data_IF_587200468745
#
_entry.id   IF_587200468745
#
_cell.length_a   1.000
_cell.length_b   1.000
_cell.length_c   1.000
_cell.angle_alpha   90.00
_cell.angle_beta   90.00
_cell.angle_gamma   90.00
#
_symmetry.space_group_name_H-M   'P 1'
#
loop_
_entity.id
_entity.type
_entity.pdbx_description
1 polymer ?
#
# COMPACT_ATOMS: atom_id res chain seq x y z
N UNK A 1 5.24 -12.24 13.07
CA UNK A 1 3.54 -11.77 13.22
C UNK A 1 3.01 -10.47 12.54
N UNK A 2 2.54 -10.59 11.36
CA UNK A 2 2.17 -9.48 10.44
C UNK A 2 0.87 -9.27 11.05
N UNK A 3 0.44 -8.09 11.81
CA UNK A 3 -0.57 -7.34 11.90
C UNK A 3 -1.31 -6.90 10.53
N UNK A 4 -2.75 -7.03 10.63
CA UNK A 4 -3.30 -6.63 9.50
C UNK A 4 -4.46 -5.91 10.29
N UNK A 5 -4.47 -4.64 10.33
CA UNK A 5 -5.58 -3.94 10.84
C UNK A 5 -6.61 -3.42 10.04
N UNK A 6 -7.43 -3.96 9.32
CA UNK A 6 -8.53 -3.52 8.85
C UNK A 6 -9.00 -2.37 9.60
N UNK A 7 -8.95 -1.25 9.25
CA UNK A 7 -9.92 -0.38 9.97
C UNK A 7 -11.18 0.79 8.06
N UNK A 8 -12.26 0.56 8.86
CA UNK A 8 -13.14 0.99 7.63
C UNK A 8 -12.62 2.35 7.56
N UNK A 9 -12.42 3.26 5.83
CA UNK A 9 -12.77 4.45 5.55
C UNK A 9 -14.11 4.95 5.70
N UNK A 10 -13.83 5.60 6.82
CA UNK A 10 -15.22 7.09 7.20
C UNK A 10 -14.78 8.28 5.99
N UNK A 11 -15.34 8.55 5.23
CA UNK A 11 -15.91 9.53 4.36
C UNK A 11 -16.80 10.96 5.30
N UNK A 12 -15.78 11.80 5.13
CA UNK A 12 -17.05 13.52 5.34
C UNK A 12 -15.48 14.14 5.91
N UNK A 13 -15.43 15.51 4.96
CA UNK A 13 -16.60 16.49 5.06
C UNK A 13 -15.42 17.58 5.07
N UNK A 14 -15.63 18.31 4.39
CA UNK A 14 -14.98 19.80 4.22
C UNK A 14 -15.72 20.83 5.25
N UNK A 15 -15.14 21.41 5.81
CA UNK A 15 -15.16 22.75 6.12
C UNK A 15 -14.12 23.78 6.03
N UNK A 16 -14.44 25.24 5.64
CA UNK A 16 -13.22 25.69 5.50
C UNK A 16 -13.51 26.77 6.44
N UNK A 17 -12.45 27.66 6.88
CA UNK A 17 -12.78 29.15 7.49
C UNK A 17 -11.61 30.21 7.18
N UNK A 18 -11.53 31.08 6.51
CA UNK A 18 -10.58 32.14 6.02
C UNK A 18 -10.54 32.94 7.91
N UNK A 19 -9.32 33.08 8.14
CA UNK A 19 -8.77 33.80 8.80
C UNK A 19 -7.84 34.39 8.67
N UNK A 20 -7.12 35.74 8.37
CA UNK A 20 -6.30 36.70 8.02
C UNK A 20 -5.29 37.05 9.47
N UNK A 21 -4.17 37.42 9.98
CA UNK A 21 -3.72 38.30 10.66
C UNK A 21 -2.01 37.43 10.49
N UNK A 22 -1.35 38.40 9.84
CA UNK A 22 0.17 38.58 9.77
C UNK A 22 0.94 37.97 10.32
N UNK A 23 1.99 37.33 10.95
CA UNK A 23 3.14 37.27 11.18
C UNK A 23 4.25 36.56 10.27
N UNK A 24 5.56 37.18 10.84
CA UNK A 24 6.53 36.97 9.96
C UNK A 24 6.82 36.03 9.97
N UNK A 25 7.57 35.26 9.00
CA UNK A 25 7.65 33.59 8.25
C UNK A 25 9.01 33.18 9.07
N UNK A 26 8.26 32.14 9.79
CA UNK A 26 8.92 30.96 9.56
C UNK A 26 8.65 29.75 8.65
N UNK A 27 9.22 29.99 7.30
CA UNK A 27 8.62 28.77 5.99
C UNK A 27 8.87 27.38 7.06
N UNK A 28 8.03 27.14 7.06
CA UNK A 28 7.34 25.67 7.62
C UNK A 28 7.46 24.93 6.12
N UNK A 29 8.42 24.53 6.21
CA UNK A 29 8.23 23.57 4.57
C UNK A 29 7.90 22.16 5.39
N UNK A 30 6.23 22.19 4.85
CA UNK A 30 5.20 21.12 5.20
C UNK A 30 6.50 19.84 4.14
N UNK A 31 6.67 18.99 5.19
CA UNK A 31 7.28 17.73 4.50
C UNK A 31 6.61 17.15 4.24
N UNK A 32 6.91 17.23 2.74
CA UNK A 32 6.60 16.37 1.33
C UNK A 32 6.50 14.97 1.53
N UNK A 33 4.94 15.06 2.02
CA UNK A 33 4.61 13.25 2.25
C UNK A 33 5.30 12.38 1.33
N UNK A 34 6.18 11.77 0.87
CA UNK A 34 6.83 11.18 0.17
C UNK A 34 6.32 9.73 -0.14
N UNK A 35 5.03 10.34 -1.60
CA UNK A 35 4.43 8.32 -1.35
C UNK A 35 4.83 8.01 -2.62
N UNK A 36 5.28 6.72 -2.99
CA UNK A 36 5.58 5.96 -3.71
C UNK A 36 4.51 5.66 -4.12
N UNK A 37 4.18 5.12 -5.48
CA UNK A 37 3.36 4.06 -5.87
C UNK A 37 3.44 3.49 -7.41
N UNK A 38 2.47 2.35 -7.47
CA UNK A 38 2.60 1.32 -8.44
C UNK A 38 1.29 1.37 -9.12
N UNK A 39 1.54 0.79 -10.34
CA UNK A 39 -0.12 -0.03 -11.08
C UNK A 39 0.71 -0.68 -11.99
N UNK A 40 -0.56 -1.79 -12.37
CA UNK A 40 -0.26 -2.73 -13.33
C UNK A 40 -1.38 -3.24 -13.24
N UNK A 41 -1.73 -3.80 -14.67
CA UNK A 41 -2.99 -4.30 -15.01
C UNK A 41 -2.93 -5.66 -15.56
N UNK A 42 -3.42 -6.86 -14.99
CA UNK A 42 -3.67 -8.51 -15.67
C UNK A 42 -4.78 -8.60 -16.17
N UNK A 43 -5.19 -9.22 -16.77
CA UNK A 43 -6.34 -9.86 -17.64
C UNK A 43 -7.64 -8.48 -17.09
N UNK A 44 -7.18 -7.76 -17.37
CA UNK A 44 -8.09 -6.66 -16.96
C UNK A 44 -8.74 -6.35 -15.45
N UNK A 45 -7.32 -6.71 -14.42
CA UNK A 45 -7.65 -6.89 -13.02
C UNK A 45 -6.42 -5.49 -12.78
N UNK A 46 -6.79 -4.43 -12.36
CA UNK A 46 -6.02 -3.20 -12.12
C UNK A 46 -5.54 -3.16 -10.65
N UNK A 47 -4.09 -3.54 -10.47
CA UNK A 47 -4.00 -3.57 -8.81
C UNK A 47 -3.29 -2.22 -8.88
N UNK A 48 -3.46 -0.75 -8.19
CA UNK A 48 -2.71 0.63 -7.41
C UNK A 48 -2.18 0.22 -6.53
N UNK A 49 -0.92 0.52 -6.26
CA UNK A 49 -0.33 0.23 -4.74
C UNK A 49 -0.05 2.08 -4.37
N UNK A 50 -0.38 2.99 -3.13
CA UNK A 50 0.41 3.57 -2.94
C UNK A 50 1.09 3.47 -1.12
N UNK A 51 1.77 3.87 -1.22
CA UNK A 51 3.12 3.28 0.09
C UNK A 51 3.28 4.70 0.69
N UNK A 52 3.65 4.61 2.20
CA UNK A 52 4.49 5.95 2.87
C UNK A 52 4.93 5.53 3.79
N UNK A 53 6.08 6.61 4.49
CA UNK A 53 6.50 6.09 5.93
C UNK A 53 5.52 6.43 6.73
N UNK A 54 5.56 5.69 7.96
CA UNK A 54 5.24 6.09 8.80
C UNK A 54 5.76 6.18 10.39
N UNK A 55 6.15 7.65 10.57
CA UNK A 55 6.75 7.97 11.80
C UNK A 55 6.52 7.58 13.55
N UNK A 56 5.11 7.61 13.34
CA UNK A 56 4.32 6.96 14.36
C UNK A 56 4.83 5.95 15.06
N UNK A 57 5.14 4.50 14.07
CA UNK A 57 5.43 3.43 14.15
C UNK A 57 6.63 3.12 13.88
N UNK A 58 7.34 4.13 13.53
CA UNK A 58 9.13 4.50 13.38
C UNK A 58 9.87 4.13 14.73
N UNK A 59 11.25 3.82 14.78
CA UNK A 59 12.00 3.99 15.68
C UNK A 59 13.54 3.79 15.15
N UNK A 60 13.91 4.78 14.05
CA UNK A 60 15.25 4.64 13.33
C UNK A 60 16.41 4.48 14.48
N UNK A 61 16.17 4.84 15.50
CA UNK A 61 17.55 4.84 16.46
C UNK A 61 17.59 3.09 16.90
N UNK A 62 16.63 2.23 16.52
CA UNK A 62 16.39 0.76 17.23
C UNK A 62 16.45 0.22 15.71
N UNK A 63 17.16 0.93 14.63
CA UNK A 63 16.73 0.03 13.40
C UNK A 63 15.42 -0.51 12.48
N UNK A 64 14.58 0.22 13.07
CA UNK A 64 13.09 -0.42 12.90
C UNK A 64 12.42 0.67 11.83
N UNK A 65 11.77 1.02 10.74
CA UNK A 65 11.09 1.59 9.95
C UNK A 65 10.12 1.22 9.52
N UNK A 66 8.70 1.38 9.83
CA UNK A 66 7.60 1.38 9.39
C UNK A 66 6.92 2.14 8.14
N UNK A 67 6.38 1.09 7.08
CA UNK A 67 5.65 1.50 5.94
C UNK A 67 3.88 0.99 6.13
N UNK A 68 3.24 2.27 5.68
CA UNK A 68 1.80 1.92 5.50
C UNK A 68 2.07 1.80 3.86
N UNK A 69 0.95 0.73 3.62
CA UNK A 69 0.84 0.49 1.92
C UNK A 69 -0.89 0.32 2.32
N UNK A 70 -1.29 1.43 0.80
CA UNK A 70 -3.08 1.24 0.36
C UNK A 70 -2.59 0.31 -1.07
N UNK A 71 -3.45 -0.94 -1.28
CA UNK A 71 -4.15 -1.21 -2.53
C UNK A 71 -5.00 -1.31 -3.09
N UNK A 72 -5.25 -0.83 -4.34
CA UNK A 72 -7.06 -0.58 -4.59
C UNK A 72 -6.84 -1.79 -6.05
N UNK A 73 -7.63 -2.91 -5.65
CA UNK A 73 -8.03 -3.94 -6.79
C UNK A 73 -8.92 -3.51 -7.51
N UNK A 74 -8.99 -3.70 -9.01
CA UNK A 74 -10.20 -2.97 -9.73
C UNK A 74 -10.42 -3.91 -10.72
N UNK A 75 -12.07 -4.98 -11.00
CA UNK A 75 -11.99 -5.57 -12.14
C UNK A 75 -12.45 -4.46 -13.19
N UNK A 76 -11.93 -4.40 -14.68
CA UNK A 76 -12.18 -3.58 -15.65
C UNK A 76 -12.97 -4.61 -16.26
N UNK A 77 -12.59 -5.77 -15.98
CA UNK A 77 -13.37 -7.18 -16.97
C UNK A 77 -14.69 -7.67 -16.70
N UNK A 78 -14.74 -8.31 -17.54
CA UNK A 78 -16.44 -8.60 -17.74
C UNK A 78 -17.14 -10.01 -16.73
N UNK A 79 -15.92 -10.69 -16.08
CA UNK A 79 -15.87 -11.53 -15.31
C UNK A 79 -15.85 -11.51 -14.09
N UNK A 80 -17.04 -11.53 -13.01
CA UNK A 80 -16.37 -11.86 -11.62
C UNK A 80 -15.58 -13.07 -11.48
N UNK A 81 -14.63 -12.44 -10.94
CA UNK A 81 -13.56 -13.24 -10.26
C UNK A 81 -13.26 -13.27 -8.69
N UNK A 82 -12.79 -14.01 -7.99
CA UNK A 82 -12.38 -14.16 -6.56
C UNK A 82 -10.74 -13.88 -6.54
N UNK A 83 -9.97 -13.02 -5.43
CA UNK A 83 -8.89 -12.99 -4.96
C UNK A 83 -9.08 -14.53 -3.75
N UNK A 84 -7.91 -15.06 -3.85
CA UNK A 84 -7.67 -16.67 -2.73
C UNK A 84 -6.62 -16.57 -2.47
N UNK A 85 -5.65 -16.27 -2.89
CA UNK A 85 -4.00 -16.21 -1.78
C UNK A 85 -3.27 -14.48 -2.08
N UNK A 86 -2.29 -14.52 -1.81
CA UNK A 86 -1.52 -13.21 -1.75
C UNK A 86 0.23 -14.13 -1.89
N UNK A 87 1.15 -13.55 -2.34
CA UNK A 87 2.60 -13.52 -2.35
C UNK A 87 3.13 -12.23 -2.65
N UNK A 88 3.56 -11.95 -1.33
CA UNK A 88 4.54 -10.18 -1.71
C UNK A 88 6.04 -11.52 -1.52
N UNK A 89 6.99 -10.39 -2.43
CA UNK A 89 8.21 -10.19 -2.78
C UNK A 89 9.20 -9.15 -1.78
N UNK A 90 9.88 -8.78 -0.54
CA UNK A 90 10.17 -7.91 -0.08
C UNK A 90 11.73 -7.63 0.03
N UNK A 91 12.14 -6.64 -0.43
CA UNK A 91 13.55 -6.83 -0.56
C UNK A 91 14.29 -5.38 0.48
N UNK A 92 14.90 -6.05 1.14
CA UNK A 92 15.30 -4.56 2.06
C UNK A 92 16.15 -3.47 1.36
N UNK A 93 17.18 -2.83 2.22
CA UNK A 93 18.35 -1.68 1.66
C UNK A 93 19.21 -2.39 1.63
N UNK A 94 19.79 -3.60 2.26
CA UNK A 94 21.16 -4.50 2.33
C UNK A 94 20.47 -5.60 1.49
N UNK A 95 19.61 -5.75 -0.12
CA UNK A 95 19.39 -6.55 -0.53
C UNK A 95 18.68 -8.15 -0.09
N UNK A 96 18.17 -8.10 1.50
CA UNK A 96 17.61 -9.22 2.04
C UNK A 96 16.71 -9.32 1.71
N UNK A 97 16.31 -10.80 1.25
CA UNK A 97 14.49 -10.80 0.43
C UNK A 97 13.97 -11.71 0.91
N UNK A 98 12.53 -11.39 1.25
CA UNK A 98 11.37 -11.88 2.37
C UNK A 98 10.21 -12.19 1.59
N UNK A 99 10.07 -13.50 1.52
CA UNK A 99 8.58 -13.61 0.89
C UNK A 99 7.47 -14.08 2.14
N UNK A 100 6.36 -13.43 1.55
CA UNK A 100 5.35 -13.63 2.67
C UNK A 100 4.13 -14.06 1.50
N UNK A 101 3.52 -15.37 2.06
CA UNK A 101 2.64 -16.36 1.57
C UNK A 101 1.01 -16.43 2.35
N UNK A 102 0.06 -16.35 1.88
CA UNK A 102 -0.79 -16.50 2.74
C UNK A 102 -2.33 -16.44 2.22
N UNK A 103 -4.10 -16.96 2.66
CA UNK A 103 -4.80 -16.86 1.87
C UNK A 103 -5.17 -15.23 2.31
N UNK A 104 -6.13 -15.23 1.29
CA UNK A 104 -6.72 -13.60 1.43
C UNK A 104 -6.27 -12.54 1.23
N UNK A 105 -6.43 -11.46 1.96
CA UNK A 105 -5.96 -9.84 1.95
C UNK A 105 -6.58 -9.50 3.41
N UNK A 106 -5.89 -9.52 4.25
CA UNK A 106 -6.53 -8.22 6.01
C UNK A 106 -7.62 -9.24 6.06
N UNK A 107 -7.62 -10.95 5.52
CA UNK A 107 -8.53 -12.16 6.50
C UNK A 107 -9.56 -12.03 5.76
N UNK A 108 -9.42 -11.60 4.12
CA UNK A 108 -10.69 -11.49 3.67
C UNK A 108 -10.46 -12.29 2.19
N UNK A 109 -11.38 -12.62 1.98
CA UNK A 109 -11.59 -13.47 -0.39
C UNK A 109 -12.25 -12.56 -0.75
N UNK A 110 -12.26 -11.48 -0.97
CA UNK A 110 -13.02 -10.47 -1.83
C UNK A 110 -13.78 -10.86 -3.09
N UNK A 111 -14.91 -11.14 -3.27
CA UNK A 111 -15.41 -11.21 -5.12
C UNK A 111 -16.12 -10.08 -5.44
N UNK A 112 -14.99 -9.61 -6.88
CA UNK A 112 -14.97 -8.41 -7.29
C UNK A 112 -15.92 -8.70 -8.76
N UNK A 113 -17.02 -8.60 -9.21
CA UNK A 113 -17.98 -8.25 -10.13
C UNK A 113 -17.76 -7.66 -10.86
N UNK A 114 -17.82 -7.39 -12.13
CA UNK A 114 -17.15 -6.22 -13.18
C UNK A 114 -17.40 -5.08 -12.25
N UNK A 115 -16.44 -3.88 -12.83
CA UNK A 115 -16.48 -2.50 -12.40
C UNK A 115 -15.99 -2.46 -11.04
N UNK A 116 -16.17 -3.36 -9.79
CA UNK A 116 -15.68 -3.05 -8.30
C UNK A 116 -14.43 -3.19 -8.05
N UNK A 117 -14.33 -2.49 -6.82
CA UNK A 117 -12.79 -2.32 -6.57
C UNK A 117 -13.36 -3.14 -5.15
N UNK A 118 -12.10 -3.40 -4.46
CA UNK A 118 -11.53 -3.65 -3.16
C UNK A 118 -10.23 -3.13 -3.04
N UNK A 119 -10.39 -2.23 -1.66
CA UNK A 119 -9.30 -1.42 -1.16
C UNK A 119 -8.79 -2.14 -0.02
N UNK A 120 -7.92 -1.77 0.57
CA UNK A 120 -7.14 -2.35 2.04
C UNK A 120 -5.91 -1.31 2.08
N UNK A 121 -5.72 -1.33 3.81
CA UNK A 121 -4.15 -0.61 3.59
C UNK A 121 -3.78 -1.70 5.05
N UNK A 122 -2.66 -1.81 4.84
CA UNK A 122 -1.59 -3.08 5.47
C UNK A 122 -0.16 -2.16 5.83
N UNK A 123 0.68 -2.74 6.66
CA UNK A 123 1.99 -2.44 7.13
C UNK A 123 2.87 -3.18 6.83
N UNK A 124 4.50 -2.72 6.39
CA UNK A 124 5.34 -3.76 6.21
C UNK A 124 6.34 -2.94 6.93
N UNK A 125 6.83 -3.56 8.08
CA UNK A 125 7.88 -3.12 9.14
C UNK A 125 9.64 -3.56 8.01
N UNK A 126 10.65 -2.75 8.41
CA UNK A 126 11.83 -2.77 7.68
C UNK A 126 12.77 -2.49 8.98
N UNK A 127 14.18 -3.32 8.62
CA UNK A 127 15.34 -3.12 9.24
C UNK A 127 16.34 -1.84 8.83
N UNK A 128 15.44 -1.25 7.29
CA UNK A 128 16.61 -0.34 7.16
C UNK A 128 15.46 0.72 6.38
N UNK A 129 16.03 2.28 5.82
CA UNK A 129 15.67 3.20 5.77
C UNK A 129 14.30 2.99 4.02
N UNK A 130 14.64 2.33 3.55
CA UNK A 130 14.42 1.51 2.26
C UNK A 130 14.24 0.41 1.71
N UNK A 131 13.45 -0.15 1.20
CA UNK A 131 12.91 -1.55 0.05
C UNK A 131 12.53 -1.00 -0.92
N UNK A 132 11.90 -2.29 -1.23
CA UNK A 132 11.13 -2.86 -2.10
C UNK A 132 9.65 -3.99 -2.09
N UNK A 133 8.91 -3.77 -2.28
CA UNK A 133 8.00 -4.48 -2.58
C UNK A 133 7.15 -4.96 -3.82
N UNK A 134 7.19 -5.99 -4.61
CA UNK A 134 6.27 -6.87 -5.41
C UNK A 134 5.56 -7.68 -5.16
N UNK A 135 4.52 -8.54 -6.14
CA UNK A 135 4.44 -10.06 -5.92
C UNK A 135 3.23 -10.07 -6.98
N UNK A 136 2.19 -10.82 -6.28
CA UNK A 136 1.07 -11.58 -7.21
C UNK A 136 -0.11 -11.53 -6.02
N UNK A 137 -1.39 -11.46 -6.45
CA UNK A 137 -2.60 -12.05 -6.16
C UNK A 137 -2.79 -13.14 -6.89
N UNK A 138 -3.19 -14.32 -5.96
CA UNK A 138 -4.00 -15.31 -7.09
C UNK A 138 -5.62 -15.56 -7.10
N UNK A 139 -6.31 -15.30 -8.21
CA UNK A 139 -7.34 -14.96 -8.93
C UNK A 139 -7.82 -16.93 -9.11
N UNK A 140 -8.99 -16.54 -9.47
CA UNK A 140 -10.02 -17.17 -9.78
C UNK A 140 -11.49 -17.04 -10.53
N UNK A 141 -11.82 -16.94 -11.34
CA UNK A 141 -13.15 -16.78 -12.10
C UNK A 141 -13.99 -17.51 -11.70
N UNK A 142 -15.42 -17.77 -12.52
CA UNK A 142 -16.67 -18.20 -12.11
C UNK A 142 -16.50 -19.70 -13.07
N UNK A 143 -15.49 -19.77 -13.96
CA UNK A 143 -14.96 -21.19 -14.77
C UNK A 143 -14.01 -22.07 -13.85
N UNK A 144 -13.62 -21.69 -12.42
CA UNK A 144 -12.53 -22.08 -12.00
C UNK A 144 -11.54 -22.28 -12.43
N UNK A 145 -11.12 -21.07 -12.99
CA UNK A 145 -9.99 -20.91 -13.52
C UNK A 145 -8.73 -20.14 -12.86
N UNK A 146 -8.09 -20.65 -12.59
CA UNK A 146 -7.00 -19.89 -11.28
C UNK A 146 -5.78 -19.29 -12.24
N UNK A 147 -5.71 -17.98 -11.65
CA UNK A 147 -4.69 -17.31 -12.61
C UNK A 147 -3.79 -16.13 -11.67
N UNK A 148 -2.85 -15.64 -11.84
CA UNK A 148 -1.58 -14.46 -11.01
C UNK A 148 -2.34 -13.46 -11.81
N UNK A 149 -2.45 -12.06 -10.67
CA UNK A 149 -2.57 -10.88 -11.23
C UNK A 149 -1.17 -10.43 -10.69
N UNK A 150 -0.65 -9.71 -11.35
CA UNK A 150 0.61 -8.66 -10.73
C UNK A 150 0.73 -7.68 -10.10
N UNK A 151 1.19 -6.95 -9.28
CA UNK A 151 0.99 -6.21 -8.09
C UNK A 151 2.97 -5.47 -8.72
N UNK A 152 2.58 -4.46 -9.21
CA UNK A 152 4.10 -3.66 -9.94
C UNK A 152 4.91 -3.54 -8.69
N UNK A 153 6.53 -3.24 -8.97
CA UNK A 153 7.10 -3.35 -7.94
C UNK A 153 6.80 -1.66 -7.39
N UNK A 154 7.41 -1.42 -6.40
CA UNK A 154 6.61 -0.04 -5.43
C UNK A 154 8.14 0.35 -4.22
N UNK A 155 8.60 1.30 -4.51
CA UNK A 155 9.65 1.42 -3.11
C UNK A 155 9.29 2.20 -2.24
N UNK A 156 9.55 1.20 -1.13
CA UNK A 156 9.15 1.77 0.60
C UNK A 156 10.74 2.88 0.96
N UNK A 157 10.36 4.38 1.28
CA UNK A 157 11.59 5.28 1.49
C UNK A 157 10.98 6.05 2.83
N UNK A 158 12.15 6.22 3.86
CA UNK A 158 11.67 6.92 4.86
C UNK A 158 12.49 8.19 3.97
N UNK A 159 11.20 9.44 4.34
CA UNK A 159 11.76 11.08 3.35
C UNK A 159 13.03 11.55 3.79
N UNK A 160 14.16 11.47 3.13
CA UNK A 160 15.10 12.54 3.61
C UNK A 160 15.00 13.94 4.39
N UNK A 161 14.83 13.84 5.97
CA UNK A 161 14.87 15.26 6.78
C UNK A 161 16.40 15.72 5.92
N UNK A 162 16.37 16.65 5.33
CA UNK A 162 17.55 17.71 5.15
C UNK A 162 17.71 18.44 6.44
N UNK A 163 18.49 17.71 6.99
CA UNK A 163 19.11 18.86 8.30
C UNK A 163 20.19 19.65 7.60
N UNK A 164 19.35 20.90 7.65
CA UNK A 164 20.57 22.17 7.31
C UNK A 164 21.20 22.48 8.80
#
# INVERSE_FOLDING_TARGET
MWYAEARPSKAGGLEDEVGAHGYCGVRYHKAVKQMSSSEATTRNIRVRVQAQYDPSRSSPRQSQWFFLYTVNITNEGRDTVKLISRHWVITDGMGKVEEVRGPGVVGKQPVLAPGQTFEYTSGCPLTTPFGQMHGTYQMINRADEKFDIEIAPFTLSEPYSTVN
#
